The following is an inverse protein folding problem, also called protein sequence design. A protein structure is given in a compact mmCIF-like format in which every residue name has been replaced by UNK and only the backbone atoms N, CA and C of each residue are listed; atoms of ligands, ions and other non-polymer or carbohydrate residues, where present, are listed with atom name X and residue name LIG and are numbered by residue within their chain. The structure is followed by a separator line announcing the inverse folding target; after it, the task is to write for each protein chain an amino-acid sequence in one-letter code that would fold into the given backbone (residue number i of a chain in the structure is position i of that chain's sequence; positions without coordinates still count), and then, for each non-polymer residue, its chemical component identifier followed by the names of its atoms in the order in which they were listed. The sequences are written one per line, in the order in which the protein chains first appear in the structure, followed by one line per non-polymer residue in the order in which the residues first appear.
data_IF_642286380956
#
_entry.id   IF_642286380956
#
_cell.length_a   1.000
_cell.length_b   1.000
_cell.length_c   1.000
_cell.angle_alpha   90.00
_cell.angle_beta   90.00
_cell.angle_gamma   90.00
#
_symmetry.space_group_name_H-M   'P 1'
#
loop_
_entity.id
_entity.type
_entity.pdbx_description
1 polymer ?
#
# COMPACT_ATOMS: atom_id res chain seq x y z
N UNK A 1 -21.08 -16.99 -3.74
CA UNK A 1 -20.20 -16.20 -3.00
C UNK A 1 -20.55 -14.47 -3.67
N UNK A 2 -20.60 -13.50 -2.44
CA UNK A 2 -20.44 -12.22 -2.76
C UNK A 2 -19.12 -11.79 -3.22
N UNK A 3 -18.68 -10.51 -4.00
CA UNK A 3 -17.34 -10.34 -4.26
C UNK A 3 -17.45 -9.07 -4.64
N UNK A 4 -16.51 -8.17 -4.49
CA UNK A 4 -16.20 -6.39 -5.55
C UNK A 4 -15.55 -7.02 -6.59
N UNK A 5 -16.34 -7.00 -8.01
CA UNK A 5 -15.98 -7.37 -8.92
C UNK A 5 -15.88 -5.84 -10.31
N UNK A 6 -14.44 -5.87 -10.58
CA UNK A 6 -14.02 -4.50 -11.69
C UNK A 6 -15.17 -5.17 -13.20
N UNK A 7 -15.72 -4.36 -13.46
CA UNK A 7 -16.03 -4.38 -14.83
C UNK A 7 -15.68 -3.25 -15.70
N UNK A 8 -14.56 -2.15 -15.15
CA UNK A 8 -13.79 -1.20 -16.29
C UNK A 8 -13.58 -0.41 -15.82
N UNK A 9 -12.67 0.66 -16.06
CA UNK A 9 -12.41 2.03 -15.43
C UNK A 9 -13.63 2.83 -14.93
N UNK A 10 -13.70 3.00 -13.76
CA UNK A 10 -14.94 3.93 -12.99
C UNK A 10 -15.94 2.76 -13.00
N UNK A 11 -15.90 2.12 -12.86
CA UNK A 11 -17.22 0.52 -13.00
C UNK A 11 -16.77 -0.63 -11.98
N UNK A 12 -17.31 -0.75 -10.41
CA UNK A 12 -16.65 -1.72 -9.53
C UNK A 12 -17.94 -1.76 -8.96
N UNK A 13 -18.76 -3.21 -9.32
CA UNK A 13 -19.94 -3.60 -8.29
C UNK A 13 -19.68 -4.75 -7.41
N UNK A 14 -20.39 -4.74 -6.52
CA UNK A 14 -20.90 -5.88 -5.70
C UNK A 14 -21.86 -6.91 -6.30
N UNK A 15 -21.06 -7.98 -6.59
CA UNK A 15 -22.09 -8.91 -7.15
C UNK A 15 -21.34 -10.55 -6.48
N UNK A 16 -22.70 -11.37 -7.06
CA UNK A 16 -22.70 -12.57 -6.77
C UNK A 16 -22.11 -13.82 -8.05
N UNK A 17 -20.33 -13.98 -7.36
CA UNK A 17 -19.54 -14.91 -8.74
C UNK A 17 -19.58 -16.27 -7.81
N UNK A 18 -19.31 -17.47 -8.70
CA UNK A 18 -19.03 -18.57 -8.16
C UNK A 18 -17.67 -18.55 -7.27
N UNK A 19 -17.88 -19.36 -6.04
CA UNK A 19 -17.25 -19.76 -5.31
C UNK A 19 -15.66 -20.29 -5.58
N UNK A 20 -14.80 -20.20 -4.93
CA UNK A 20 -13.67 -20.92 -5.86
C UNK A 20 -13.11 -22.01 -5.08
N UNK A 21 -12.07 -22.94 -5.79
CA UNK A 21 -12.25 -24.03 -5.36
C UNK A 21 -10.44 -24.46 -5.60
N UNK A 22 -9.83 -25.33 -4.97
CA UNK A 22 -9.08 -25.71 -5.11
C UNK A 22 -8.46 -25.80 -6.84
N UNK A 23 -7.02 -25.64 -7.32
CA UNK A 23 -6.75 -25.41 -8.43
C UNK A 23 -5.59 -26.66 -8.72
N UNK A 24 -4.85 -26.29 -7.64
CA UNK A 24 -3.92 -27.22 -7.43
C UNK A 24 -3.62 -28.26 -5.98
N UNK A 25 -2.50 -28.74 -5.62
CA UNK A 25 -2.15 -29.51 -4.86
C UNK A 25 -1.70 -28.83 -3.23
N UNK A 26 -1.16 -27.64 -4.01
CA UNK A 26 -0.15 -26.80 -3.38
C UNK A 26 -1.30 -25.34 -2.94
N UNK A 27 -2.54 -25.56 -3.39
CA UNK A 27 -3.53 -24.46 -2.77
C UNK A 27 -4.38 -24.32 -1.77
N UNK A 28 -4.33 -23.12 -0.67
CA UNK A 28 -5.75 -23.42 0.22
C UNK A 28 -7.12 -22.72 -0.36
N UNK A 29 -8.07 -23.31 0.37
CA UNK A 29 -9.11 -22.15 0.48
C UNK A 29 -9.29 -21.58 1.82
N UNK A 30 -9.49 -20.39 2.06
CA UNK A 30 -10.16 -19.49 2.71
C UNK A 30 -11.75 -19.30 3.13
N UNK A 31 -11.85 -18.74 4.43
CA UNK A 31 -13.25 -18.17 4.50
C UNK A 31 -12.20 -16.72 5.06
N UNK A 32 -12.65 -15.40 4.06
CA UNK A 32 -12.31 -14.33 4.83
C UNK A 32 -13.13 -14.10 5.70
N UNK A 33 -12.74 -12.97 6.78
CA UNK A 33 -13.33 -12.91 7.81
C UNK A 33 -13.32 -10.92 8.36
N UNK A 34 -11.82 -10.42 7.27
CA UNK A 34 -12.20 -9.18 6.84
C UNK A 34 -11.16 -9.44 5.65
N UNK A 35 -11.26 -7.76 4.79
CA UNK A 35 -10.12 -7.38 4.22
C UNK A 35 -10.33 -5.64 3.84
N UNK A 36 -9.53 -4.93 2.94
CA UNK A 36 -9.42 -4.03 3.17
C UNK A 36 -9.41 -3.03 1.96
N UNK A 37 -9.86 -2.33 1.91
CA UNK A 37 -9.28 -0.98 0.56
C UNK A 37 -7.92 -0.72 0.56
N UNK A 38 -7.61 -0.80 -0.45
CA UNK A 38 -5.95 0.00 -1.07
C UNK A 38 -5.74 0.88 -2.02
N UNK A 39 -4.96 2.22 -1.77
CA UNK A 39 -4.88 2.48 -2.73
C UNK A 39 -4.70 2.07 -4.03
N UNK A 40 -3.63 0.99 -4.09
CA UNK A 40 -3.65 0.25 -5.23
C UNK A 40 -4.89 0.13 -6.12
N UNK A 41 -5.95 -0.45 -5.48
CA UNK A 41 -7.18 -0.71 -5.82
C UNK A 41 -7.65 0.39 -6.64
N UNK A 42 -7.77 1.64 -6.08
CA UNK A 42 -7.99 2.76 -6.72
C UNK A 42 -7.22 3.34 -8.29
N UNK A 43 -6.11 2.84 -8.30
CA UNK A 43 -5.47 2.99 -9.46
C UNK A 43 -5.57 1.83 -10.69
N UNK A 44 -6.38 0.85 -10.21
CA UNK A 44 -7.37 0.09 -11.27
C UNK A 44 -8.49 0.66 -11.26
N UNK A 45 -8.74 1.57 -10.58
CA UNK A 45 -10.47 1.70 -10.77
C UNK A 45 -10.32 2.99 -11.43
N UNK A 46 -9.29 3.63 -11.50
CA UNK A 46 -9.12 5.24 -11.69
C UNK A 46 -8.24 4.74 -13.20
N UNK A 47 -7.70 3.79 -13.53
CA UNK A 47 -7.36 3.34 -14.78
C UNK A 47 -5.92 4.02 -14.92
N UNK A 48 -5.39 4.02 -13.98
CA UNK A 48 -3.50 4.75 -13.78
C UNK A 48 -2.79 3.45 -13.71
N UNK A 49 -3.46 2.37 -13.33
CA UNK A 49 -2.50 1.22 -13.47
C UNK A 49 -3.85 0.11 -14.31
N UNK A 50 -3.00 -0.39 -15.44
CA UNK A 50 -3.23 -1.22 -16.61
C UNK A 50 -2.97 -2.83 -16.21
N UNK A 51 -4.01 -3.78 -16.87
CA UNK A 51 -4.08 -5.13 -16.42
C UNK A 51 -4.66 -6.10 -15.83
N UNK A 52 -5.84 -5.12 -15.35
CA UNK A 52 -6.96 -5.74 -15.08
C UNK A 52 -7.97 -5.84 -15.20
N UNK A 53 -8.71 -7.24 -16.26
CA UNK A 53 -9.90 -7.33 -17.10
C UNK A 53 -10.89 -7.45 -16.34
N UNK A 54 -12.18 -7.24 -16.85
CA UNK A 54 -13.65 -6.86 -16.26
C UNK A 54 -13.95 -8.57 -15.89
N UNK A 55 -14.67 -8.40 -14.77
CA UNK A 55 -14.79 -9.80 -14.12
C UNK A 55 -13.83 -10.01 -13.14
N UNK A 56 -12.27 -9.65 -12.96
CA UNK A 56 -11.84 -9.80 -12.35
C UNK A 56 -12.33 -9.18 -10.40
N UNK A 57 -11.87 -9.93 -9.50
CA UNK A 57 -12.43 -9.85 -8.06
C UNK A 57 -11.38 -9.24 -7.43
N UNK A 58 -11.56 -7.95 -6.70
CA UNK A 58 -10.18 -6.85 -6.78
C UNK A 58 -9.88 -7.15 -4.64
N UNK A 59 -9.11 -6.42 -4.70
CA UNK A 59 -8.63 -6.35 -3.38
C UNK A 59 -7.07 -7.17 -3.14
N UNK A 60 -6.36 -7.29 -2.14
CA UNK A 60 -5.06 -7.87 -1.99
C UNK A 60 -4.90 -7.77 -0.56
N UNK A 61 -5.71 -7.42 0.33
CA UNK A 61 -5.20 -7.04 2.33
C UNK A 61 -6.84 -8.29 2.48
N UNK A 62 -5.91 -9.63 3.08
CA UNK A 62 -7.36 -10.06 4.10
C UNK A 62 -7.01 -10.85 5.14
N UNK A 63 -7.62 -11.14 6.07
CA UNK A 63 -7.36 -12.56 7.39
C UNK A 63 -8.61 -13.50 6.49
N UNK A 64 -8.40 -14.02 7.58
CA UNK A 64 -9.22 -15.50 7.19
C UNK A 64 -9.34 -16.69 8.14
N UNK A 65 -10.08 -17.95 7.83
CA UNK A 65 -9.98 -19.19 8.32
C UNK A 65 -9.84 -20.03 7.33
N UNK A 66 -9.18 -20.95 7.58
CA UNK A 66 -8.89 -22.06 6.41
C UNK A 66 -10.04 -22.94 6.75
N UNK A 67 -10.58 -23.05 5.40
CA UNK A 67 -11.30 -24.39 5.03
C UNK A 67 -11.22 -25.50 4.50
N UNK A 68 -10.22 -25.36 3.33
CA UNK A 68 -9.56 -26.38 2.80
C UNK A 68 -8.19 -26.48 2.42
N UNK A 69 -7.78 -27.67 2.79
CA UNK A 69 -6.40 -27.72 2.13
C UNK A 69 -5.50 -28.48 1.14
N UNK A 70 -4.98 -28.33 -0.05
CA UNK A 70 -4.23 -29.25 -0.82
C UNK A 70 -3.49 -30.15 -0.17
N UNK A 71 -3.13 -31.11 -1.11
CA UNK A 71 -2.59 -32.12 -0.09
C UNK A 71 -1.13 -32.25 -0.05
N UNK A 72 -0.36 -31.60 -0.43
CA UNK A 72 0.80 -30.39 -0.31
C UNK A 72 0.84 -29.66 0.36
N UNK A 73 -0.01 -29.00 1.50
CA UNK A 73 -0.06 -27.95 2.35
C UNK A 73 0.28 -28.78 3.45
N UNK A 74 1.00 -28.58 3.86
CA UNK A 74 1.56 -29.39 5.11
C UNK A 74 1.68 -29.17 6.58
N UNK A 75 2.05 -27.19 6.34
CA UNK A 75 1.83 -26.41 7.36
C UNK A 75 0.96 -25.96 8.03
N UNK A 76 -0.03 -25.89 7.61
CA UNK A 76 -1.54 -25.61 7.77
C UNK A 76 -2.63 -26.87 8.11
N UNK A 77 -3.57 -26.27 8.80
CA UNK A 77 -4.66 -27.36 8.79
C UNK A 77 -6.18 -26.66 8.55
N UNK A 78 -7.21 -26.87 8.39
CA UNK A 78 -8.64 -26.42 8.59
C UNK A 78 -9.15 -25.78 9.76
N UNK A 79 -9.18 -24.72 9.80
CA UNK A 79 -9.46 -23.81 11.53
C UNK A 79 -8.26 -23.24 11.65
N UNK A 80 -7.08 -22.97 11.24
CA UNK A 80 -6.27 -22.08 11.10
C UNK A 80 -6.51 -20.77 11.20
N UNK A 81 -6.25 -19.48 11.83
CA UNK A 81 -6.68 -18.21 11.26
C UNK A 81 -5.19 -17.71 10.73
N UNK A 82 -5.28 -17.49 9.73
CA UNK A 82 -4.15 -16.76 8.93
C UNK A 82 -4.56 -15.22 8.29
N UNK A 83 -3.12 -14.94 8.42
CA UNK A 83 -2.89 -13.69 7.52
C UNK A 83 -2.56 -14.03 5.61
N UNK A 84 -2.90 -13.34 4.73
CA UNK A 84 -2.47 -13.67 3.56
C UNK A 84 -1.94 -12.27 2.80
N UNK A 85 -0.61 -12.69 2.57
CA UNK A 85 0.50 -11.74 2.13
C UNK A 85 -0.21 -10.94 0.87
N UNK A 86 0.14 -9.60 0.69
CA UNK A 86 -0.79 -9.10 -0.78
C UNK A 86 0.36 -9.90 -1.78
N UNK A 87 1.84 -10.00 -1.52
CA UNK A 87 2.19 -10.36 -2.64
C UNK A 87 2.18 -11.79 -3.03
N UNK A 88 2.22 -12.35 -4.24
CA UNK A 88 2.09 -13.91 -4.36
C UNK A 88 3.55 -14.21 -4.58
N UNK A 89 4.11 -15.87 -4.12
CA UNK A 89 5.32 -16.30 -3.93
C UNK A 89 5.16 -17.92 -3.96
N UNK A 90 6.26 -18.53 -4.64
CA UNK A 90 6.00 -19.91 -4.92
C UNK A 90 6.97 -20.61 -3.49
N UNK A 91 7.68 -19.49 -2.70
CA UNK A 91 8.46 -19.65 -1.68
C UNK A 91 10.32 -20.66 -1.85
N UNK A 92 10.16 -21.16 -3.59
CA UNK A 92 11.45 -21.91 -3.96
C UNK A 92 12.81 -21.42 -4.92
N UNK A 93 12.17 -20.31 -5.51
CA UNK A 93 13.05 -19.94 -7.03
C UNK A 93 14.11 -18.95 -6.47
N UNK A 94 14.57 -18.89 -7.13
CA UNK A 94 16.03 -17.81 -6.51
C UNK A 94 15.59 -16.87 -5.70
N UNK A 95 14.81 -15.79 -6.63
CA UNK A 95 14.54 -14.71 -5.24
C UNK A 95 13.66 -14.93 -4.89
N UNK A 96 13.07 -15.89 -4.47
CA UNK A 96 11.91 -16.25 -3.09
C UNK A 96 12.98 -16.32 -2.10
N UNK A 97 14.08 -17.59 -2.45
CA UNK A 97 15.19 -17.91 -1.36
C UNK A 97 16.19 -16.94 -1.09
N UNK A 98 16.29 -15.82 -2.18
CA UNK A 98 17.09 -14.50 -1.37
C UNK A 98 16.75 -13.58 -0.90
N UNK A 99 14.72 -13.80 -0.71
CA UNK A 99 14.50 -12.67 0.43
C UNK A 99 13.44 -11.90 -1.00
N UNK A 100 13.72 -11.98 -1.90
CA UNK A 100 13.14 -11.13 -2.94
C UNK A 100 11.59 -11.67 -3.45
N UNK A 101 10.79 -11.81 -2.40
CA UNK A 101 9.71 -12.50 -2.61
C UNK A 101 8.66 -11.99 -3.79
N UNK A 102 8.42 -10.59 -3.45
CA UNK A 102 7.62 -9.81 -4.84
C UNK A 102 8.54 -9.66 -5.96
N UNK A 103 9.10 -10.52 -6.44
CA UNK A 103 10.10 -11.13 -7.44
C UNK A 103 10.38 -11.91 -7.84
N UNK A 104 9.06 -13.13 -7.63
CA UNK A 104 8.62 -14.32 -7.54
C UNK A 104 8.75 -14.97 -9.25
N UNK A 105 10.10 -15.37 -9.69
CA UNK A 105 9.52 -16.11 -11.34
C UNK A 105 8.59 -17.26 -11.61
N UNK A 106 8.12 -17.86 -10.71
CA UNK A 106 7.15 -19.03 -11.07
C UNK A 106 5.82 -18.08 -11.15
N UNK A 107 5.33 -16.99 -10.43
CA UNK A 107 4.17 -16.50 -10.27
C UNK A 107 4.41 -14.97 -11.20
N UNK A 108 5.10 -14.38 -11.82
CA UNK A 108 5.62 -13.91 -12.79
C UNK A 108 6.36 -14.50 -13.68
N UNK A 109 6.08 -15.09 -15.14
CA UNK A 109 6.48 -15.64 -15.59
C UNK A 109 7.23 -14.93 -16.85
N UNK A 110 6.72 -14.02 -17.43
CA UNK A 110 7.13 -13.02 -18.40
C UNK A 110 8.73 -12.48 -17.62
N UNK A 111 9.24 -12.74 -16.89
CA UNK A 111 10.71 -12.71 -16.22
C UNK A 111 10.66 -10.95 -16.28
N UNK A 112 11.90 -10.16 -16.19
CA UNK A 112 12.16 -8.92 -15.92
C UNK A 112 11.14 -7.86 -16.33
N UNK A 113 10.79 -8.05 -17.46
CA UNK A 113 9.07 -6.90 -17.41
C UNK A 113 8.09 -7.31 -17.04
N UNK A 114 7.77 -8.59 -15.93
CA UNK A 114 6.43 -8.89 -15.55
C UNK A 114 6.82 -7.68 -14.20
N UNK A 115 5.42 -7.14 -13.81
CA UNK A 115 5.34 -6.53 -12.19
C UNK A 115 5.30 -7.84 -11.65
N UNK A 116 4.98 -7.22 -9.78
CA UNK A 116 4.64 -8.37 -8.88
C UNK A 116 3.78 -8.82 -9.09
N UNK A 117 3.57 -10.18 -8.94
CA UNK A 117 2.37 -10.94 -8.62
C UNK A 117 1.35 -10.31 -7.53
N UNK A 118 0.13 -9.94 -7.29
CA UNK A 118 -0.67 -10.02 -6.28
C UNK A 118 -1.94 -10.30 -6.54
N UNK A 119 -2.47 -10.30 -5.11
CA UNK A 119 -4.22 -10.41 -5.50
C UNK A 119 -4.91 -9.67 -6.12
N UNK A 120 -5.83 -9.96 -6.88
CA UNK A 120 -6.80 -8.77 -7.42
C UNK A 120 -5.83 -7.46 -7.95
N UNK A 121 -4.88 -8.21 -8.56
CA UNK A 121 -4.01 -7.50 -10.05
C UNK A 121 -4.52 -7.96 -10.96
N UNK A 122 -5.07 -8.59 -11.37
CA UNK A 122 -5.58 -9.26 -13.01
C UNK A 122 -4.22 -10.15 -13.31
N UNK A 123 -3.15 -9.97 -12.96
CA UNK A 123 -1.89 -10.79 -13.49
C UNK A 123 -1.70 -11.92 -12.94
N UNK A 124 -1.20 -13.20 -14.03
CA UNK A 124 -1.09 -14.55 -13.27
C UNK A 124 -2.61 -15.19 -13.10
N UNK A 125 -3.63 -14.89 -13.47
CA UNK A 125 -5.30 -15.33 -12.93
C UNK A 125 -4.89 -15.62 -11.78
N UNK A 126 -5.08 -14.44 -10.28
CA UNK A 126 -4.91 -14.64 -9.19
C UNK A 126 -6.02 -13.67 -9.19
N UNK A 127 -7.20 -14.40 -7.96
CA UNK A 127 -8.30 -13.59 -7.93
C UNK A 127 -8.13 -13.28 -6.72
N UNK A 128 -8.89 -11.88 -6.30
CA UNK A 128 -8.45 -11.13 -5.69
C UNK A 128 -9.52 -11.39 -4.24
N UNK A 129 -9.22 -10.78 -3.36
CA UNK A 129 -9.40 -10.75 -1.41
C UNK A 129 -11.01 -10.14 -1.18
N UNK A 130 -11.46 -9.27 -1.72
CA UNK A 130 -12.45 -8.73 -1.47
C UNK A 130 -13.60 -8.99 -1.70
N UNK A 131 -13.68 -10.01 -1.00
CA UNK A 131 -14.99 -11.63 -1.11
C UNK A 131 -15.57 -12.02 -0.20
N UNK A 132 -16.23 -13.19 0.10
CA UNK A 132 -16.68 -14.31 0.98
C UNK A 132 -15.35 -15.41 1.16
N UNK A 133 -15.17 -15.78 0.05
CA UNK A 133 -14.29 -16.61 0.15
C UNK A 133 -12.86 -16.55 -0.88
N UNK A 134 -11.76 -16.75 -0.21
CA UNK A 134 -10.45 -16.98 -1.75
C UNK A 134 -9.60 -18.39 -1.58
N UNK A 135 -9.36 -18.67 -3.05
CA UNK A 135 -8.21 -19.81 -3.29
C UNK A 135 -7.01 -18.74 -3.11
N UNK A 136 -6.02 -19.80 -2.31
CA UNK A 136 -4.32 -19.03 -2.27
C UNK A 136 -3.41 -20.17 -2.54
N UNK A 137 -2.99 -19.55 -3.49
CA UNK A 137 -2.18 -20.38 -4.41
C UNK A 137 -0.80 -20.35 -3.46
N UNK A 138 0.08 -21.70 -3.54
CA UNK A 138 1.14 -22.27 -2.87
C UNK A 138 0.96 -21.72 -1.40
N UNK A 139 0.18 -22.09 -1.10
CA UNK A 139 -0.70 -21.83 0.70
C UNK A 139 0.49 -21.63 1.84
N UNK A 140 1.59 -22.78 1.29
CA UNK A 140 2.67 -22.66 2.43
C UNK A 140 3.59 -21.45 2.61
N UNK A 141 3.48 -21.16 1.46
CA UNK A 141 4.49 -19.74 1.09
C UNK A 141 3.16 -18.14 1.31
N UNK A 142 2.25 -18.42 1.11
CA UNK A 142 1.63 -17.32 0.89
C UNK A 142 0.33 -17.36 1.97
N UNK A 143 0.87 -17.55 3.03
CA UNK A 143 -0.19 -17.75 4.62
C UNK A 143 0.46 -17.26 5.74
N UNK A 144 0.46 -16.97 6.42
CA UNK A 144 1.17 -16.52 7.73
C UNK A 144 -0.23 -17.03 8.91
N UNK A 145 0.38 -18.18 9.77
CA UNK A 145 -0.65 -18.33 11.24
C UNK A 145 -0.37 -17.33 11.98
N UNK A 146 -1.73 -16.69 12.49
CA UNK A 146 -2.00 -15.99 13.66
C UNK A 146 -2.62 -16.48 14.80
N UNK A 147 -1.41 -15.95 15.85
CA UNK A 147 -1.59 -16.28 17.22
C UNK A 147 -3.14 -15.69 18.03
N UNK A 148 -3.55 -16.50 18.64
CA UNK A 148 -4.78 -15.56 19.00
C UNK A 148 -4.81 -14.32 20.15
N UNK A 149 -3.49 -13.58 20.17
CA UNK A 149 -3.46 -12.64 20.78
C UNK A 149 -3.65 -11.77 19.87
N UNK A 150 -3.70 -11.64 18.54
CA UNK A 150 -3.76 -10.91 17.46
C UNK A 150 -4.92 -10.68 16.53
N UNK A 151 -5.87 -9.76 16.59
CA UNK A 151 -7.13 -9.44 16.54
C UNK A 151 -7.08 -9.32 14.67
N UNK A 152 -8.54 -9.77 13.91
CA UNK A 152 -8.94 -9.33 12.76
C UNK A 152 -8.22 -7.96 12.74
N UNK A 153 -8.67 -7.12 13.21
CA UNK A 153 -8.49 -6.14 12.83
C UNK A 153 -6.84 -5.37 12.56
N UNK A 154 -6.35 -5.57 13.69
CA UNK A 154 -4.45 -5.64 13.58
C UNK A 154 -4.00 -6.22 12.15
N UNK A 155 -4.29 -7.58 12.25
CA UNK A 155 -4.17 -8.67 11.08
C UNK A 155 -4.44 -8.12 9.97
N UNK A 156 -5.05 -7.12 9.59
CA UNK A 156 -5.80 -6.84 8.50
C UNK A 156 -4.76 -5.77 7.85
N UNK A 157 -4.30 -4.70 8.83
CA UNK A 157 -3.48 -4.12 8.05
C UNK A 157 -2.14 -4.48 8.44
N UNK A 158 -1.38 -5.60 8.78
CA UNK A 158 -0.06 -6.43 8.65
C UNK A 158 -0.55 -6.91 7.10
N UNK A 159 -1.72 -7.33 6.52
CA UNK A 159 -1.59 -8.26 5.58
C UNK A 159 -0.79 -7.34 3.96
N UNK A 160 -0.76 -5.85 4.01
CA UNK A 160 -0.35 -5.14 2.79
C UNK A 160 0.31 -4.23 3.84
N UNK A 161 -0.26 -2.92 4.19
CA UNK A 161 0.25 -0.99 4.45
C UNK A 161 1.56 -1.23 4.90
N UNK A 162 0.95 -1.91 6.64
CA UNK A 162 2.20 -2.32 7.37
C UNK A 162 3.39 -2.83 7.00
N UNK A 163 3.32 -4.21 6.61
CA UNK A 163 4.50 -4.85 5.75
C UNK A 163 5.51 -4.01 4.74
N UNK A 164 4.55 -2.79 3.65
CA UNK A 164 4.53 -1.92 2.56
C UNK A 164 5.49 -0.77 3.15
N UNK A 165 5.22 0.13 4.74
CA UNK A 165 5.25 0.68 5.01
C UNK A 165 7.00 0.57 6.16
N UNK A 166 7.04 -0.73 6.52
CA UNK A 166 7.83 -1.20 7.48
C UNK A 166 9.61 -1.56 6.00
N UNK A 167 8.83 -2.03 5.04
CA UNK A 167 9.89 -2.08 4.08
C UNK A 167 10.28 -0.80 3.57
N UNK A 168 9.48 0.49 3.36
CA UNK A 168 10.16 1.42 3.18
C UNK A 168 10.93 2.09 4.26
N UNK A 169 11.05 1.70 5.03
CA UNK A 169 11.72 2.39 6.25
C UNK A 169 13.12 1.45 6.28
N UNK A 170 13.35 0.62 5.85
CA UNK A 170 13.99 -0.72 5.60
C UNK A 170 14.97 0.00 4.18
N UNK A 171 14.33 0.27 3.36
CA UNK A 171 14.89 0.74 2.07
C UNK A 171 15.41 2.13 2.47
N UNK A 172 15.17 2.88 3.03
CA UNK A 172 15.68 4.56 3.69
C UNK A 172 16.93 3.98 4.57
N UNK A 173 17.01 2.94 5.28
CA UNK A 173 18.29 2.42 6.18
C UNK A 173 18.79 3.50 7.24
N UNK A 174 17.17 3.81 8.04
CA UNK A 174 16.92 4.39 8.78
C UNK A 174 18.03 3.93 9.92
N UNK A 175 18.85 4.53 10.54
CA UNK A 175 19.52 4.61 11.66
C UNK A 175 19.00 5.67 12.53
N UNK A 176 19.67 4.99 14.15
CA UNK A 176 19.48 5.70 15.63
C UNK A 176 19.74 7.08 15.36
N UNK A 177 18.82 8.39 15.60
CA UNK A 177 18.96 9.17 15.76
C UNK A 177 18.58 10.05 14.48
N UNK A 178 18.94 9.67 13.20
CA UNK A 178 18.46 10.23 11.41
C UNK A 178 16.85 10.81 11.82
N UNK A 179 17.25 12.25 11.44
CA UNK A 179 15.98 13.04 10.75
C UNK A 179 15.13 12.41 9.67
N UNK A 180 13.77 11.72 9.56
CA UNK A 180 13.59 11.34 8.49
C UNK A 180 12.08 12.20 8.23
N UNK A 181 11.79 12.08 6.83
CA UNK A 181 10.50 12.88 6.21
C UNK A 181 10.22 11.84 5.25
N UNK A 182 8.46 11.91 5.81
CA UNK A 182 7.59 11.09 5.32
C UNK A 182 6.75 11.73 4.49
N UNK A 183 6.79 11.29 2.75
CA UNK A 183 5.41 12.60 2.08
C UNK A 183 4.17 11.55 2.24
N UNK A 184 3.32 12.26 2.57
CA UNK A 184 1.98 11.03 2.59
C UNK A 184 1.95 10.58 4.11
N UNK A 185 0.47 11.19 5.09
CA UNK A 185 0.30 10.27 5.45
C UNK A 185 -1.39 9.59 5.25
N UNK A 186 -0.96 9.01 4.35
CA UNK A 186 -2.15 7.99 4.25
C UNK A 186 -1.61 6.94 4.50
N UNK A 187 -2.63 5.57 4.41
CA UNK A 187 -2.10 4.03 5.30
C UNK A 187 -0.99 3.89 5.40
N UNK A 188 -0.28 4.27 4.18
CA UNK A 188 1.16 3.73 4.59
C UNK A 188 2.12 4.49 4.88
N UNK A 189 2.19 5.76 4.72
CA UNK A 189 2.73 7.08 5.50
C UNK A 189 2.42 6.65 7.21
N UNK A 190 1.42 6.52 7.59
CA UNK A 190 1.35 6.17 9.18
C UNK A 190 2.08 5.51 9.73
N UNK A 191 1.95 4.14 8.79
CA UNK A 191 2.81 3.19 9.55
C UNK A 191 4.21 3.71 8.90
N UNK A 192 4.38 4.09 7.94
CA UNK A 192 6.31 4.77 7.55
C UNK A 192 7.02 5.66 9.07
N UNK A 193 5.44 6.17 9.52
CA UNK A 193 5.94 7.09 10.97
C UNK A 193 6.20 5.98 12.20
N UNK A 194 5.03 5.35 12.00
CA UNK A 194 5.41 4.32 13.33
C UNK A 194 6.77 3.34 12.85
N UNK A 195 6.97 2.68 11.80
CA UNK A 195 8.07 2.15 11.50
C UNK A 195 9.69 3.07 11.37
N UNK A 196 9.55 4.32 11.20
CA UNK A 196 10.71 4.94 11.45
C UNK A 196 11.16 5.22 13.03
N UNK A 197 10.31 5.73 13.79
CA UNK A 197 9.92 5.63 15.44
C UNK A 197 10.80 4.22 15.60
N UNK A 198 9.79 2.83 15.25
CA UNK A 198 10.55 1.90 16.01
C UNK A 198 12.17 1.71 15.11
N UNK A 199 12.78 1.95 14.50
CA UNK A 199 13.97 1.98 14.00
C UNK A 199 14.60 3.31 14.74
N UNK A 200 14.56 3.42 15.89
CA UNK A 200 15.18 4.85 16.87
C UNK A 200 15.53 6.00 15.79
N UNK A 201 14.62 6.34 15.07
CA UNK A 201 14.57 7.91 14.15
C UNK A 201 14.36 8.87 15.60
N UNK A 202 15.33 9.85 15.22
CA UNK A 202 15.58 10.89 15.98
C UNK A 202 14.05 12.14 16.18
N UNK A 203 13.82 12.02 14.71
CA UNK A 203 13.06 13.37 14.62
C UNK A 203 12.35 12.54 13.15
N UNK A 204 10.70 12.98 13.41
CA UNK A 204 10.13 12.39 11.78
C UNK A 204 9.44 13.33 11.71
N UNK A 205 9.40 14.38 10.38
CA UNK A 205 8.52 14.76 9.45
C UNK A 205 7.77 14.40 8.54
N UNK A 206 5.84 14.59 9.11
CA UNK A 206 5.08 14.59 8.47
C UNK A 206 4.53 15.13 7.17
N UNK A 207 4.60 14.75 5.83
CA UNK A 207 3.78 16.03 4.84
C UNK A 207 2.78 15.62 4.21
N UNK A 208 1.67 16.67 4.39
CA UNK A 208 0.38 16.40 3.73
C UNK A 208 -0.73 17.52 3.48
N UNK A 209 -1.80 17.52 2.87
CA UNK A 209 -2.48 18.48 3.68
C UNK A 209 -3.84 18.34 4.35
N UNK A 210 -4.20 16.65 3.95
CA UNK A 210 -5.56 16.11 4.94
C UNK A 210 -5.50 16.16 6.36
N UNK A 211 -6.03 17.39 7.18
CA UNK A 211 -5.80 17.70 8.52
C UNK A 211 -6.18 16.48 9.28
N UNK A 212 -7.12 15.08 9.18
CA UNK A 212 -7.28 14.68 9.78
C UNK A 212 -6.04 13.63 10.01
N UNK A 213 -5.48 13.17 8.38
CA UNK A 213 -4.38 12.57 9.05
C UNK A 213 -3.09 12.97 9.07
N UNK A 214 -2.33 14.64 9.26
CA UNK A 214 -1.89 15.16 9.82
C UNK A 214 -1.87 14.86 11.57
N UNK A 215 -3.40 15.20 11.68
CA UNK A 215 -3.39 15.42 12.95
C UNK A 215 -3.06 13.39 13.68
N UNK A 216 -3.55 12.22 13.23
CA UNK A 216 -3.06 11.19 13.38
C UNK A 216 -1.28 10.98 13.19
N UNK A 217 -0.52 11.29 12.30
CA UNK A 217 0.41 11.68 12.08
C UNK A 217 1.01 12.53 13.67
N UNK A 218 0.63 13.55 14.19
CA UNK A 218 1.04 14.16 15.32
C UNK A 218 0.66 12.85 16.85
N UNK A 219 -0.64 12.69 16.52
CA UNK A 219 -0.41 11.50 18.13
C UNK A 219 0.82 10.80 17.90
N UNK A 220 1.44 10.07 16.60
CA UNK A 220 2.54 9.16 16.75
C UNK A 220 3.59 10.07 17.56
N UNK A 221 3.42 11.48 17.60
CA UNK A 221 5.13 11.95 17.68
C UNK A 221 5.31 12.15 16.32
N UNK A 222 5.32 12.63 15.13
CA UNK A 222 5.52 13.11 13.97
C UNK A 222 5.13 14.59 14.27
N UNK A 223 6.45 15.44 13.59
CA UNK A 223 6.45 16.90 13.08
C UNK A 223 5.61 17.02 12.26
N UNK A 224 4.23 17.48 11.99
CA UNK A 224 3.66 17.95 11.06
C UNK A 224 3.78 18.91 9.96
N UNK A 225 3.63 18.82 8.58
CA UNK A 225 3.88 19.55 7.66
C UNK A 225 2.94 20.02 6.89
N UNK A 226 1.70 21.09 6.99
CA UNK A 226 1.04 21.26 5.75
C UNK A 226 0.95 21.87 4.61
N UNK A 227 0.98 21.17 3.75
CA UNK A 227 2.07 21.63 2.49
C UNK A 227 0.86 22.42 1.50
N UNK A 228 -0.48 23.10 2.25
CA UNK A 228 -0.75 24.17 1.90
C UNK A 228 -0.95 25.28 2.80
N UNK A 229 0.15 25.12 3.54
CA UNK A 229 -0.26 26.70 4.30
C UNK A 229 1.42 26.87 4.70
N UNK A 230 2.51 25.98 4.20
CA UNK A 230 3.84 26.01 4.46
C UNK A 230 4.67 25.32 3.12
N UNK A 231 5.77 25.72 3.00
CA UNK A 231 6.38 25.35 1.49
C UNK A 231 7.67 24.06 2.60
N UNK A 232 6.94 22.93 2.02
CA UNK A 232 7.91 21.50 2.54
C UNK A 232 9.34 21.82 2.72
N UNK A 233 9.82 22.21 1.37
CA UNK A 233 11.26 22.08 1.27
C UNK A 233 11.78 23.29 2.44
N UNK A 234 11.36 24.34 2.29
CA UNK A 234 11.53 25.41 3.13
C UNK A 234 11.45 25.01 5.10
N UNK A 235 10.11 24.37 5.12
CA UNK A 235 10.46 24.19 6.55
C UNK A 235 11.12 23.05 6.55
N UNK A 236 11.44 21.61 5.92
CA UNK A 236 12.58 20.98 6.20
C UNK A 236 13.65 21.46 6.39
N UNK A 237 14.38 22.27 5.72
CA UNK A 237 15.65 23.13 5.75
C UNK A 237 15.85 23.49 7.00
N UNK A 238 15.21 24.33 7.48
CA UNK A 238 14.76 25.47 8.86
C UNK A 238 14.95 24.33 10.03
N UNK A 239 14.19 23.38 10.08
CA UNK A 239 13.71 22.32 11.08
C UNK A 239 15.20 21.56 11.15
N UNK A 240 16.07 21.40 10.23
CA UNK A 240 17.24 20.58 10.26
C UNK A 240 18.18 21.47 10.34
N UNK A 241 18.57 22.67 10.60
CA UNK A 241 19.27 23.72 10.65
C UNK A 241 20.27 23.84 9.31
N UNK A 242 19.62 23.68 7.78
CA UNK A 242 20.00 24.09 6.99
C UNK A 242 20.32 23.35 6.27
N UNK A 243 20.85 21.57 7.05
CA UNK A 243 21.20 20.83 6.28
C UNK A 243 20.12 19.85 5.46
N UNK A 244 18.73 19.20 6.01
CA UNK A 244 18.08 18.61 5.55
C UNK A 244 17.90 17.46 6.02
N UNK A 245 16.58 16.80 5.54
CA UNK A 245 16.78 15.13 6.86
C UNK A 245 17.57 14.20 6.03
N UNK A 246 17.91 13.09 7.26
CA UNK A 246 19.14 12.15 6.20
C UNK A 246 18.33 11.27 5.83
N UNK A 247 16.83 11.11 5.42
CA UNK A 247 15.90 10.08 5.16
C UNK A 247 14.79 10.69 4.95
N UNK A 248 14.38 9.87 3.34
CA UNK A 248 13.24 10.79 3.14
C UNK A 248 11.74 8.95 2.74
N UNK A 249 10.92 8.63 2.62
CA UNK A 249 10.19 8.05 2.31
C UNK A 249 8.96 8.76 1.69
N UNK A 250 8.96 8.17 0.08
CA UNK A 250 7.69 8.30 -0.74
C UNK A 250 6.36 7.22 -0.29
N UNK A 251 5.36 7.98 -0.12
CA UNK A 251 4.64 7.20 0.43
C UNK A 251 3.13 7.64 -0.16
N UNK A 252 3.45 8.43 -1.20
CA UNK A 252 2.22 8.91 -1.77
C UNK A 252 2.28 7.87 -3.60
N UNK A 253 3.86 8.42 -4.52
CA UNK A 253 3.55 7.91 -5.95
C UNK A 253 3.04 9.18 -6.38
N UNK A 254 2.42 8.08 -7.50
CA UNK A 254 1.77 9.84 -8.85
C UNK A 254 0.43 9.99 -8.03
N UNK A 255 0.06 9.65 -6.96
CA UNK A 255 -1.35 9.92 -6.67
C UNK A 255 -1.34 11.08 -5.65
N UNK A 256 -0.01 12.30 -5.42
CA UNK A 256 0.26 13.54 -5.09
C UNK A 256 -0.55 14.51 -5.58
N UNK A 257 -0.80 15.40 -5.02
CA UNK A 257 -1.94 16.61 -5.15
C UNK A 257 -1.04 17.80 -4.67
N UNK A 258 -0.67 18.64 -6.13
CA UNK A 258 -0.84 20.21 -6.13
C UNK A 258 -0.94 20.64 -5.04
N UNK A 259 0.06 21.40 -4.09
CA UNK A 259 -0.72 22.18 -3.10
C UNK A 259 -1.67 24.00 -4.18
N UNK A 260 -2.43 23.56 -2.86
CA UNK A 260 -4.10 24.61 -3.36
C UNK A 260 -3.61 25.77 -3.08
N UNK A 261 -2.90 26.40 -1.97
CA UNK A 261 -2.82 27.52 -1.14
C UNK A 261 -1.40 27.11 -0.63
N UNK A 262 -1.30 28.49 0.03
CA UNK A 262 0.24 28.42 0.54
C UNK A 262 1.35 28.80 -0.37
N UNK A 263 2.92 29.13 0.08
CA UNK A 263 4.59 29.54 -0.59
C UNK A 263 4.17 28.67 -1.59
N UNK A 264 3.83 27.22 -1.30
CA UNK A 264 4.15 26.28 -2.51
C UNK A 264 3.68 26.24 -3.64
N UNK A 265 2.37 26.73 -3.41
CA UNK A 265 1.16 26.71 -4.35
C UNK A 265 2.04 27.33 -5.32
N UNK A 266 2.82 28.64 -5.55
CA UNK A 266 3.56 29.52 -6.20
C UNK A 266 4.56 28.67 -7.09
N UNK A 267 5.00 27.63 -6.89
CA UNK A 267 6.06 26.73 -7.25
C UNK A 267 5.23 25.92 -8.17
N UNK A 268 3.94 24.91 -7.75
CA UNK A 268 3.18 24.30 -8.34
C UNK A 268 2.30 24.72 -9.57
N UNK A 269 2.07 25.87 -9.40
CA UNK A 269 1.41 26.44 -10.66
C UNK A 269 3.10 26.74 -11.42
N UNK A 270 3.95 26.97 -12.09
CA UNK A 270 4.81 26.98 -12.34
C UNK A 270 5.14 25.88 -13.26
N UNK A 271 4.96 24.64 -12.33
CA UNK A 271 4.83 23.17 -13.14
C UNK A 271 3.84 23.02 -13.19
N UNK A 272 2.49 22.78 -13.24
CA UNK A 272 1.24 22.58 -13.84
C UNK A 272 1.08 22.03 -15.11
N UNK A 273 2.06 22.41 -15.97
CA UNK A 273 2.31 22.57 -17.61
C UNK A 273 2.35 21.07 -17.66
N UNK A 274 3.59 20.87 -16.85
CA UNK A 274 4.17 19.21 -16.73
C UNK A 274 3.35 18.33 -16.32
N UNK A 275 2.98 18.47 -15.27
CA UNK A 275 1.78 17.70 -14.44
C UNK A 275 0.57 17.69 -14.79
N UNK A 276 -0.02 18.31 -15.77
CA UNK A 276 -0.96 18.31 -16.70
C UNK A 276 -0.49 16.90 -17.92
N UNK A 277 1.15 17.37 -18.16
CA UNK A 277 0.98 16.47 -19.52
C UNK A 277 1.24 14.68 -18.32
N UNK A 278 1.82 14.94 -17.37
CA UNK A 278 1.72 13.42 -17.06
C UNK A 278 0.96 12.73 -16.52
N UNK A 279 -0.22 13.06 -16.39
CA UNK A 279 -1.49 13.07 -16.01
C UNK A 279 -2.03 12.78 -17.78
N UNK A 280 -2.02 13.44 -18.62
CA UNK A 280 -2.53 12.81 -19.59
C UNK A 280 -2.06 11.42 -20.46
N UNK A 281 -0.96 11.22 -20.14
CA UNK A 281 0.08 10.04 -19.71
C UNK A 281 -0.73 8.72 -19.40
N UNK A 282 -0.97 9.26 -18.00
CA UNK A 282 -1.34 8.33 -16.84
C UNK A 282 -2.92 8.02 -17.17
N UNK A 283 -3.92 8.94 -16.90
CA UNK A 283 -5.23 9.26 -16.87
C UNK A 283 -6.21 8.95 -18.40
N UNK A 284 -6.95 7.68 -18.42
CA UNK A 284 -7.55 7.66 -19.60
C UNK A 284 -8.82 8.93 -19.43
N UNK A 285 -8.53 9.32 -20.57
CA UNK A 285 -9.80 10.32 -21.21
C UNK A 285 -11.03 10.28 -20.59
N UNK A 286 -11.46 9.03 -20.25
CA UNK A 286 -13.05 8.96 -19.49
C UNK A 286 -13.39 9.18 -18.12
N UNK A 287 -12.49 8.98 -17.38
CA UNK A 287 -12.03 9.73 -16.21
C UNK A 287 -11.85 11.34 -15.69
N UNK A 288 -11.78 12.09 -17.01
CA UNK A 288 -10.99 13.58 -16.70
C UNK A 288 -12.40 14.40 -15.85
N UNK A 289 -13.22 13.87 -16.63
CA UNK A 289 -14.49 14.92 -16.54
C UNK A 289 -15.66 14.39 -15.12
N UNK A 290 -15.28 13.08 -14.61
CA UNK A 290 -16.23 13.02 -13.56
C UNK A 290 -15.37 13.72 -12.05
N UNK A 291 -16.27 13.56 -10.73
CA UNK A 291 -16.07 13.84 -9.50
C UNK A 291 -15.39 12.88 -8.85
N UNK A 292 -15.43 11.68 -9.39
CA UNK A 292 -14.81 10.45 -8.33
C UNK A 292 -14.00 9.72 -9.49
N UNK A 293 -12.93 8.99 -8.91
CA UNK A 293 -12.15 8.14 -9.33
C UNK A 293 -10.95 9.01 -9.88
N UNK A 294 -10.47 9.91 -9.29
CA UNK A 294 -9.58 10.78 -9.53
C UNK A 294 -8.22 10.99 -8.96
N UNK A 295 -6.76 10.21 -9.85
CA UNK A 295 -5.33 10.69 -9.31
C UNK A 295 -5.65 11.94 -8.98
N UNK A 296 -4.37 11.91 -8.24
CA UNK A 296 -4.19 13.15 -7.55
C UNK A 296 -3.48 14.22 -8.67
N UNK A 297 -3.21 15.75 -8.92
CA UNK A 297 -2.84 16.64 -9.97
C UNK A 297 -1.72 16.55 -10.11
N UNK A 298 -0.46 16.11 -9.39
CA UNK A 298 0.94 16.69 -9.59
C UNK A 298 1.91 15.26 -9.14
N UNK A 299 2.01 14.67 -10.27
CA UNK A 299 2.05 13.03 -9.75
C UNK A 299 4.29 12.70 -9.57
N UNK A 300 4.75 14.26 -10.17
CA UNK A 300 6.30 13.88 -9.97
C UNK A 300 6.17 14.59 -8.49
N UNK A 301 5.30 15.41 -8.03
CA UNK A 301 5.83 16.11 -6.47
C UNK A 301 6.49 15.79 -6.14
N UNK A 302 6.18 14.94 -5.02
CA UNK A 302 7.20 14.53 -4.05
C UNK A 302 7.96 14.07 -4.22
N UNK A 303 8.82 13.42 -5.67
CA UNK A 303 9.82 13.41 -5.53
C UNK A 303 11.13 14.50 -5.96
N UNK A 304 10.09 15.54 -6.07
CA UNK A 304 10.75 16.81 -6.63
C UNK A 304 11.03 16.92 -5.25
N UNK A 305 10.15 17.07 -4.42
CA UNK A 305 10.25 17.82 -2.60
C UNK A 305 11.07 16.88 -2.28
N UNK A 306 11.40 15.74 -2.31
CA UNK A 306 12.04 14.92 -1.26
C UNK A 306 13.72 15.08 -1.62
N UNK A 307 13.57 15.35 -3.14
CA UNK A 307 15.43 15.13 -3.70
C UNK A 307 15.69 16.58 -3.56
N UNK A 308 15.09 17.56 -3.47
CA UNK A 308 15.59 18.93 -2.99
C UNK A 308 15.32 19.65 -1.29
N UNK A 309 14.29 19.00 -0.60
CA UNK A 309 14.58 18.95 1.08
C UNK A 309 16.00 17.80 1.76
N UNK A 310 16.15 17.03 1.50
CA UNK A 310 17.37 15.72 1.46
C UNK A 310 18.79 16.30 1.47
N UNK A 311 19.46 15.85 2.71
CA UNK A 311 20.78 16.44 2.88
C UNK A 311 21.39 15.52 2.10
N UNK A 312 22.79 16.13 1.52
CA UNK A 312 24.01 15.42 1.41
C UNK A 312 24.09 13.93 1.87
N UNK A 313 24.20 13.26 0.66
CA UNK A 313 24.19 11.74 1.07
C UNK A 313 23.29 11.23 1.97
N UNK A 314 22.08 11.67 1.42
CA UNK A 314 20.83 11.06 1.99
C UNK A 314 20.37 9.84 1.42
N UNK A 315 19.56 9.41 1.86
CA UNK A 315 18.34 8.20 0.80
C UNK A 315 17.15 8.69 1.37
N UNK A 316 16.48 8.65 -0.33
CA UNK A 316 15.22 8.47 -0.68
C UNK A 316 14.66 7.23 -0.77
N UNK A 317 13.54 6.72 0.22
CA UNK A 317 13.43 5.67 -0.12
C UNK A 317 11.51 5.57 -1.05
N UNK A 318 11.19 4.92 -2.08
CA UNK A 318 10.11 4.97 -2.99
C UNK A 318 9.45 3.86 -2.74
N UNK A 319 8.33 3.82 -1.99
CA UNK A 319 7.42 2.71 -1.83
C UNK A 319 5.83 3.42 -2.42
N UNK A 320 5.77 4.73 -2.88
CA UNK A 320 4.49 4.94 -3.44
C UNK A 320 4.58 4.38 -5.06
N UNK A 321 3.65 4.14 -5.82
CA UNK A 321 3.28 3.62 -6.69
C UNK A 321 4.07 4.52 -7.97
N UNK A 322 4.50 3.96 -8.95
CA UNK A 322 4.78 4.30 -10.14
C UNK A 322 5.02 3.72 -11.73
N UNK A 323 4.06 3.61 -11.87
CA UNK A 323 4.08 2.16 -12.80
C UNK A 323 4.45 2.40 -14.22
N UNK A 324 5.13 4.03 -14.30
CA UNK A 324 5.94 4.22 -15.73
C UNK A 324 6.74 5.40 -14.89
N UNK A 325 8.10 6.13 -15.66
CA UNK A 325 8.63 7.00 -15.32
C UNK A 325 7.99 8.48 -15.31
N UNK A 326 8.21 9.13 -14.18
CA UNK A 326 7.89 10.75 -13.90
C UNK A 326 9.05 11.31 -14.18
N UNK A 327 8.88 13.10 -13.97
CA UNK A 327 9.87 13.66 -13.58
C UNK A 327 10.58 13.40 -12.51
N UNK A 328 11.95 12.57 -12.67
CA UNK A 328 12.71 12.80 -11.29
C UNK A 328 13.96 14.17 -11.72
N UNK A 329 13.93 14.85 -10.37
CA UNK A 329 15.31 15.76 -10.67
C UNK A 329 16.84 15.30 -10.37
N UNK A 330 16.77 14.17 -11.15
CA UNK A 330 18.31 13.61 -11.47
C UNK A 330 20.07 14.33 -11.27
N UNK A 331 19.63 15.16 -11.98
CA UNK A 331 20.83 16.13 -11.77
C UNK A 331 21.09 17.08 -9.98
N UNK A 332 20.02 17.37 -9.34
CA UNK A 332 20.40 17.62 -8.08
C UNK A 332 20.70 16.63 -6.97
N UNK A 333 20.15 15.31 -7.19
CA UNK A 333 20.17 14.27 -6.52
C UNK A 333 21.14 13.44 -7.05
N UNK A 334 22.31 13.69 -8.13
CA UNK A 334 23.71 13.57 -8.23
C UNK A 334 24.52 14.77 -7.61
N UNK A 335 24.34 15.93 -7.61
CA UNK A 335 24.96 16.84 -7.11
C UNK A 335 25.08 16.97 -4.96
N UNK A 336 24.26 16.04 -4.47
CA UNK A 336 23.96 15.54 -3.51
C UNK A 336 24.33 14.38 -3.06
N UNK A 337 24.86 13.90 -3.69
CA UNK A 337 24.94 11.88 -3.77
C UNK A 337 24.34 11.55 -3.23
N UNK A 338 22.78 11.73 -3.61
CA UNK A 338 22.10 10.81 -3.02
C UNK A 338 21.79 9.31 -3.39
N UNK A 339 21.42 8.42 -2.02
CA UNK A 339 20.98 7.50 -2.16
C UNK A 339 19.60 7.04 -2.72
N UNK A 340 19.21 6.66 -3.59
CA UNK A 340 17.94 6.23 -4.01
C UNK A 340 17.53 4.64 -4.35
N UNK A 341 16.21 3.96 -3.04
CA UNK A 341 15.82 2.40 -3.13
C UNK A 341 14.54 2.51 -3.44
N UNK A 342 13.87 1.83 -4.14
CA UNK A 342 12.44 1.71 -4.74
C UNK A 342 11.80 0.22 -4.78
N UNK A 343 11.30 -0.06 -4.53
CA UNK A 343 10.75 -2.00 -5.02
C UNK A 343 9.44 -2.08 -4.27
N UNK A 344 8.77 -3.19 -4.99
CA UNK A 344 7.97 -3.91 -4.32
C UNK A 344 7.84 -4.89 -3.10
N UNK A 345 7.33 -4.45 -1.92
CA UNK A 345 7.60 -5.30 -0.93
C UNK A 345 7.39 -6.56 -1.11
N UNK A 346 8.34 -7.27 -0.49
CA UNK A 346 8.03 -8.86 -0.07
C UNK A 346 7.35 -9.14 0.77
N UNK A 347 6.37 -9.02 1.52
CA UNK A 347 5.21 -9.39 1.94
C UNK A 347 5.59 -10.23 3.27
N UNK A 348 5.89 -11.69 2.69
CA UNK A 348 6.32 -12.64 3.54
C UNK A 348 7.24 -12.66 4.32
N UNK A 349 8.38 -11.82 4.10
CA UNK A 349 9.66 -11.67 4.47
C UNK A 349 9.25 -11.00 5.95
N UNK A 350 8.07 -10.45 6.13
CA UNK A 350 8.16 -8.74 6.65
C UNK A 350 7.12 -8.91 8.12
N UNK A 351 5.79 -9.93 7.40
CA UNK A 351 4.23 -10.27 7.94
C UNK A 351 5.37 -10.90 9.43
N UNK A 352 5.67 -12.16 9.81
CA UNK A 352 5.77 -12.86 10.77
C UNK A 352 6.92 -11.93 11.58
N UNK A 353 7.59 -10.76 11.23
CA UNK A 353 7.93 -9.78 12.60
C UNK A 353 7.25 -8.87 12.99
N UNK A 354 5.82 -8.53 11.95
CA UNK A 354 5.40 -7.37 12.63
C UNK A 354 4.16 -8.29 13.27
N UNK A 355 3.81 -9.71 13.21
CA UNK A 355 2.59 -10.08 14.13
C UNK A 355 3.33 -10.58 15.34
N UNK A 356 4.99 -10.58 15.71
CA UNK A 356 5.40 -10.93 16.95
C UNK A 356 5.31 -9.60 17.55
N UNK A 357 5.46 -8.38 16.47
CA UNK A 357 5.92 -6.85 17.33
C UNK A 357 4.53 -6.87 18.09
N UNK A 358 3.07 -7.16 17.49
CA UNK A 358 2.02 -6.85 17.59
C UNK A 358 1.51 -7.55 18.65
N UNK A 359 1.52 -8.77 18.82
CA UNK A 359 1.37 -9.92 19.74
C UNK A 359 2.15 -9.44 21.33
N UNK A 360 3.38 -9.14 20.69
CA UNK A 360 4.59 -8.48 21.74
C UNK A 360 3.79 -7.56 22.83
N UNK A 361 2.70 -6.22 21.92
CA UNK A 361 2.28 -5.51 22.49
C UNK A 361 3.34 -3.94 21.85
N UNK A 362 4.03 -4.51 21.50
CA UNK A 362 5.25 -3.29 21.06
C UNK A 362 4.65 -1.94 20.22
N UNK A 363 3.74 -2.81 19.40
CA UNK A 363 3.04 -1.94 18.48
C UNK A 363 1.35 -2.28 18.49
N UNK A 364 0.37 -1.49 18.21
CA UNK A 364 -0.90 -1.60 18.24
C UNK A 364 -1.28 -0.76 16.77
N UNK A 365 -1.45 -1.26 15.43
CA UNK A 365 -1.88 -1.37 14.32
C UNK A 365 -3.26 -0.70 14.08
N UNK A 366 -3.77 -1.20 15.04
CA UNK A 366 -5.39 -0.75 15.02
C UNK A 366 -5.90 0.50 14.96
N UNK A 367 -5.19 1.68 15.35
CA UNK A 367 -5.21 3.02 15.32
C UNK A 367 -5.90 3.30 14.27
N UNK A 368 -4.77 3.05 13.50
CA UNK A 368 -4.90 3.44 11.53
C UNK A 368 -5.96 3.10 11.23
N UNK A 369 -6.79 2.04 11.56
CA UNK A 369 -8.30 1.91 10.89
C UNK A 369 -9.41 2.93 11.40
N UNK A 370 -9.60 3.24 10.40
CA UNK A 370 -10.99 4.56 11.09
C UNK A 370 -12.54 3.95 10.75
N UNK A 371 -12.32 3.04 9.54
CA UNK A 371 -13.66 2.67 9.56
C UNK A 371 -13.83 1.16 9.13
N UNK A 372 -14.65 0.66 9.54
CA UNK A 372 -15.33 -0.80 9.62
C UNK A 372 -16.63 -0.54 8.79
N UNK A 373 -16.97 -1.43 7.73
CA UNK A 373 -18.04 -1.34 6.95
C UNK A 373 -18.21 -3.09 6.36
N UNK A 374 -19.60 -3.44 6.21
CA UNK A 374 -19.76 -4.55 5.80
C UNK A 374 -19.41 -4.42 4.36
N UNK A 375 -19.06 -5.91 3.91
CA UNK A 375 -18.67 -5.71 2.36
C UNK A 375 -19.70 -5.54 1.42
N UNK A 376 -21.39 -5.29 2.01
CA UNK A 376 -22.25 -5.30 1.16
C UNK A 376 -22.11 -3.66 0.61
N UNK A 377 -21.51 -2.41 1.58
CA UNK A 377 -21.34 -1.30 1.51
C UNK A 377 -19.97 -0.36 0.86
N UNK A 378 -19.23 -2.03 0.01
CA UNK A 378 -17.86 -1.70 -0.55
C UNK A 378 -17.69 -0.56 -1.36
N UNK A 379 -18.82 -0.56 -2.21
CA UNK A 379 -19.03 0.49 -3.23
C UNK A 379 -18.43 1.92 -2.85
N UNK A 380 -19.82 1.80 -1.71
CA UNK A 380 -19.94 3.45 -1.01
C UNK A 380 -18.40 3.77 -0.16
N UNK A 381 -17.89 2.90 0.34
CA UNK A 381 -16.66 3.01 1.39
C UNK A 381 -15.90 3.21 -0.12
N UNK A 382 -15.52 2.67 -0.97
CA UNK A 382 -14.86 2.84 -1.96
C UNK A 382 -15.03 4.61 -2.65
N UNK A 383 -16.15 4.81 -2.47
CA UNK A 383 -16.22 6.33 -3.26
C UNK A 383 -15.43 7.06 -1.88
N UNK A 384 -16.06 6.80 -0.82
CA UNK A 384 -15.62 7.98 0.57
C UNK A 384 -13.72 7.86 0.59
N UNK A 385 -13.55 7.02 0.55
CA UNK A 385 -12.09 6.64 0.67
C UNK A 385 -11.07 7.42 -0.79
N UNK A 386 -11.77 7.10 -1.82
CA UNK A 386 -11.17 8.07 -3.24
C UNK A 386 -11.31 9.56 -3.24
N UNK A 387 -12.48 9.93 -2.58
CA UNK A 387 -12.70 11.30 -2.38
C UNK A 387 -12.02 12.04 -1.35
N UNK A 388 -11.15 10.99 0.03
CA UNK A 388 -10.13 11.38 0.78
C UNK A 388 -11.22 12.14 1.93
N UNK A 389 -12.39 11.59 2.25
CA UNK A 389 -13.56 12.30 3.18
C UNK A 389 -12.23 12.14 4.78
N UNK A 390 -12.78 13.30 5.40
CA UNK A 390 -12.40 13.29 6.74
C UNK A 390 -12.57 12.06 7.53
N UNK A 391 -11.54 11.39 8.52
CA UNK A 391 -11.66 10.57 9.31
C UNK A 391 -11.73 8.73 8.10
N UNK A 392 -11.67 9.24 7.02
CA UNK A 392 -11.32 7.91 5.56
C UNK A 392 -9.80 8.03 5.90
N UNK A 393 -9.30 7.05 6.66
CA UNK A 393 -7.80 7.16 6.35
C UNK A 393 -7.51 5.17 5.86
N UNK A 394 -8.15 4.38 6.43
CA UNK A 394 -8.15 2.88 6.21
C UNK A 394 -9.77 2.29 6.87
N UNK A 395 -9.86 1.65 5.47
CA UNK A 395 -11.51 1.18 5.18
C UNK A 395 -11.17 -0.54 5.97
N UNK A 396 -12.11 -1.40 6.25
CA UNK A 396 -11.70 -2.90 6.47
C UNK A 396 -13.64 -2.76 6.15
N UNK A 397 -13.07 -4.44 5.28
CA UNK A 397 -14.60 -5.08 4.71
C UNK A 397 -14.64 -6.02 5.50
N UNK A 398 -15.95 -6.14 6.07
CA UNK A 398 -16.54 -7.46 6.89
C UNK A 398 -17.17 -8.67 5.93
N UNK A 399 -16.62 -9.49 5.47
CA UNK A 399 -17.95 -10.58 4.72
C UNK A 399 -18.80 -11.12 5.84
N UNK A 400 -19.82 -11.22 5.23
CA UNK A 400 -20.99 -12.16 6.57
C UNK A 400 -20.94 -13.31 5.73
N UNK A 401 -19.60 -14.20 5.46
CA UNK A 401 -19.97 -15.39 5.26
C UNK A 401 -20.23 -16.78 6.32
N UNK A 402 -21.18 -17.08 5.75
CA UNK A 402 -21.81 -18.06 6.57
C UNK A 402 -20.92 -19.57 6.60
N UNK A 403 -20.54 -20.27 7.13
CA UNK A 403 -19.99 -21.54 6.98
C UNK A 403 -20.63 -22.27 5.97
N UNK A 404 -19.40 -22.58 4.80
CA UNK A 404 -19.76 -23.79 3.40
C UNK A 404 -20.67 -25.22 4.30
N UNK A 405 -21.76 -25.20 3.65
CA UNK A 405 -22.26 -26.74 4.19
C UNK A 405 -21.22 -27.91 3.54
N UNK A 406 -20.46 -28.55 4.18
CA UNK A 406 -20.02 -29.38 3.31
C UNK A 406 -20.64 -30.55 2.79
N UNK A 407 -20.28 -30.28 1.12
CA UNK A 407 -20.84 -31.31 0.37
C UNK A 407 -20.99 -32.70 0.43
#
# INVERSE_FOLDING_TARGET
MKAVVFHGVGDIRLETVRDPGLKQPADALIRITASAICGTDLHFIRGTLSGLEPGAVLGHEAVGVIEEVGRDVRNFKVGDRVVVPSTICCGYCSYCRAGYQSQCDVTNPEGPRAGTAYYGGGMAGFEGLQAEYARIAYAASNLVKLPDGVSNEQATLISDIFPTAYFGADLAEIKPGDTVAVFGCGPVGQFAIASALLKDAGRVFAVDCVGSRLDMAREQGAEVIDFNREDPVEVLERMTGGIGPDRAIDAVGLDAMAPSAGPAAKEAKKQRAEFQKELKELEPEANRRGRQWRAGDAPSQVLQWAVKSLAKAGTLSIVGLYPEGRLFPIGEALDKNLTIKAGNTPHRKYIPHLVDLVESGVIDPAGILTQTEPLEDAIEAYKAFDRRESGWVKVELKPQATQRKAA
#
